data_IF_190885581912
#
_entry.id   IF_190885581912
#
_cell.length_a   1.000
_cell.length_b   1.000
_cell.length_c   1.000
_cell.angle_alpha   90.00
_cell.angle_beta   90.00
_cell.angle_gamma   90.00
#
_symmetry.space_group_name_H-M   'P 1'
#
loop_
_entity.id
_entity.type
_entity.pdbx_description
1 polymer ?
#
# COMPACT_ATOMS: atom_id res chain seq x y z
N UNK A 1 14.41 -6.86 8.42
CA UNK A 1 14.24 -7.09 7.07
C UNK A 1 13.34 -7.98 7.18
N UNK A 2 12.52 -7.66 5.81
CA UNK A 2 10.74 -8.27 5.50
C UNK A 2 10.83 -9.60 4.99
N UNK A 3 10.19 -10.24 5.90
CA UNK A 3 9.91 -11.98 5.19
C UNK A 3 8.93 -12.37 5.27
N UNK A 4 8.52 -13.84 5.60
CA UNK A 4 7.19 -14.49 5.35
C UNK A 4 6.54 -14.05 6.64
N UNK A 5 7.13 -13.77 7.57
CA UNK A 5 6.55 -14.20 8.99
C UNK A 5 5.67 -12.89 9.16
N UNK A 6 6.75 -11.72 8.68
CA UNK A 6 6.59 -10.59 8.61
C UNK A 6 5.30 -9.84 7.86
N UNK A 7 4.76 -10.72 6.12
CA UNK A 7 3.88 -10.20 5.88
C UNK A 7 2.39 -11.29 6.21
N UNK A 8 2.82 -12.84 6.47
CA UNK A 8 1.75 -13.85 7.20
C UNK A 8 1.21 -13.57 8.27
N UNK A 9 2.35 -13.46 9.61
CA UNK A 9 1.77 -13.89 10.49
C UNK A 9 1.89 -11.87 11.73
N UNK A 10 1.11 -11.33 11.30
CA UNK A 10 0.37 -9.80 11.15
C UNK A 10 1.82 -8.63 11.61
N UNK A 11 2.56 -8.92 11.10
CA UNK A 11 3.58 -7.95 10.77
C UNK A 11 2.84 -6.40 10.33
N UNK A 12 1.93 -6.88 8.96
CA UNK A 12 1.82 -5.89 7.59
C UNK A 12 0.51 -5.36 8.73
N UNK A 13 -0.13 -6.36 9.15
CA UNK A 13 -1.42 -6.24 9.73
C UNK A 13 -1.58 -4.94 10.70
N UNK A 14 -0.51 -5.05 11.97
CA UNK A 14 -0.36 -3.91 12.99
C UNK A 14 0.10 -2.61 12.30
N UNK A 15 0.74 -2.65 11.29
CA UNK A 15 1.61 -1.79 10.48
C UNK A 15 0.37 -0.91 9.60
N UNK A 16 -0.77 -1.86 9.03
CA UNK A 16 -2.14 -0.96 8.98
C UNK A 16 -2.64 -0.39 9.75
N UNK A 17 -2.92 -1.42 10.80
CA UNK A 17 -3.69 -0.80 12.35
C UNK A 17 -3.13 0.73 12.77
N UNK A 18 -1.89 1.17 13.09
CA UNK A 18 -1.33 2.15 13.26
C UNK A 18 -1.50 2.99 12.71
N UNK A 19 -1.69 2.83 11.11
CA UNK A 19 -1.72 3.52 10.42
C UNK A 19 -3.21 4.05 10.26
N UNK A 20 -4.48 3.20 10.45
CA UNK A 20 -5.76 4.06 10.62
C UNK A 20 -5.67 4.39 11.65
N UNK A 21 -5.38 4.00 13.37
CA UNK A 21 -5.30 4.78 14.49
C UNK A 21 -4.98 6.32 13.93
N UNK A 22 -3.93 5.84 13.37
CA UNK A 22 -2.68 7.36 13.07
C UNK A 22 -3.83 8.66 12.14
N UNK A 23 -4.27 8.08 11.33
CA UNK A 23 -5.26 9.21 10.76
C UNK A 23 -6.56 9.43 11.24
N UNK A 24 -6.96 8.63 12.22
CA UNK A 24 -8.22 8.89 13.16
C UNK A 24 -7.88 10.09 14.11
N UNK A 25 -6.59 9.06 14.32
CA UNK A 25 -6.04 10.30 15.97
C UNK A 25 -5.87 11.58 14.78
N UNK A 26 -5.45 12.15 13.63
CA UNK A 26 -5.62 13.48 13.32
C UNK A 26 -7.03 13.89 12.72
N UNK A 27 -7.57 12.97 12.64
CA UNK A 27 -8.88 13.69 12.21
C UNK A 27 -9.82 14.47 13.74
N UNK A 28 -9.74 13.21 14.44
CA UNK A 28 -10.29 13.57 15.67
C UNK A 28 -9.37 14.31 16.64
N UNK A 29 -8.50 14.85 16.42
CA UNK A 29 -7.89 15.72 17.77
C UNK A 29 -8.18 16.49 18.37
N UNK A 30 -9.18 16.88 17.60
CA UNK A 30 -10.18 18.65 18.46
C UNK A 30 -11.22 17.67 19.39
N UNK A 31 -11.51 16.61 19.13
CA UNK A 31 -13.06 16.00 19.25
C UNK A 31 -12.39 15.11 20.54
N UNK A 32 -11.34 14.76 21.24
CA UNK A 32 -10.79 14.00 22.22
C UNK A 32 -11.43 14.99 23.50
N UNK A 33 -11.94 16.05 23.33
CA UNK A 33 -12.28 16.91 24.66
C UNK A 33 -13.91 16.66 24.76
N UNK A 34 -14.29 16.26 24.03
CA UNK A 34 -15.61 16.02 24.70
C UNK A 34 -16.35 14.60 24.15
N UNK A 35 -16.90 14.41 25.27
CA UNK A 35 -16.88 13.03 25.86
C UNK A 35 -18.02 12.11 25.51
N UNK A 36 -18.46 12.06 23.92
CA UNK A 36 -19.27 11.20 22.96
C UNK A 36 -18.33 10.52 21.80
N UNK A 37 -17.12 10.83 21.52
CA UNK A 37 -16.72 10.84 20.72
C UNK A 37 -15.95 8.79 20.04
N UNK A 38 -16.35 8.27 20.89
CA UNK A 38 -16.36 6.72 20.72
C UNK A 38 -16.73 6.23 19.35
N UNK A 39 -18.34 6.27 19.37
CA UNK A 39 -18.59 5.47 18.00
C UNK A 39 -18.42 6.20 17.07
N UNK A 40 -18.35 7.57 17.11
CA UNK A 40 -18.28 8.33 15.62
C UNK A 40 -16.81 7.79 14.90
N UNK A 41 -16.01 7.84 16.17
CA UNK A 41 -14.10 7.36 16.10
C UNK A 41 -14.02 5.93 15.58
N UNK A 42 -15.05 4.77 16.11
CA UNK A 42 -15.16 3.88 15.80
C UNK A 42 -15.42 3.34 14.00
N UNK A 43 -16.70 4.03 13.66
CA UNK A 43 -16.96 4.46 12.70
C UNK A 43 -16.50 4.74 11.55
N UNK A 44 -15.15 6.13 11.74
CA UNK A 44 -14.40 6.31 10.67
C UNK A 44 -13.33 5.33 10.78
N UNK A 45 -12.67 4.65 11.50
CA UNK A 45 -11.73 3.73 11.62
C UNK A 45 -12.27 2.94 10.90
N UNK A 46 -13.45 2.35 11.11
CA UNK A 46 -14.22 1.38 10.04
C UNK A 46 -14.16 1.29 8.73
N UNK A 47 -14.52 2.79 8.63
CA UNK A 47 -14.30 2.95 7.16
C UNK A 47 -12.84 3.34 6.71
N UNK A 48 -12.26 3.40 7.16
CA UNK A 48 -10.80 3.75 6.78
C UNK A 48 -10.05 2.12 6.00
N UNK A 49 -9.76 2.73 4.10
CA UNK A 49 -8.83 1.80 3.20
C UNK A 49 -7.73 2.03 4.09
N UNK A 50 -6.90 1.31 3.57
CA UNK A 50 -5.62 0.95 3.66
C UNK A 50 -4.55 0.74 2.33
N UNK A 51 -3.69 1.41 1.98
CA UNK A 51 -2.89 1.17 0.70
C UNK A 51 -1.69 0.90 0.90
N UNK A 52 -0.97 -0.44 0.39
CA UNK A 52 0.61 -0.88 1.01
C UNK A 52 1.29 -0.65 -0.04
N UNK A 53 2.44 -0.10 -0.14
CA UNK A 53 3.01 0.82 -1.28
C UNK A 53 4.64 -0.12 -0.82
N UNK A 54 5.07 -0.94 -1.77
CA UNK A 54 6.13 -1.89 -1.77
C UNK A 54 7.43 -0.85 -2.25
N UNK A 55 8.92 -0.72 -1.93
CA UNK A 55 9.63 -0.13 -2.67
C UNK A 55 10.59 -0.91 -3.04
N UNK A 56 11.42 -1.40 -3.78
CA UNK A 56 12.23 -2.27 -4.37
C UNK A 56 13.95 -2.04 -4.43
N UNK A 57 14.60 -2.47 -4.28
CA UNK A 57 15.92 -1.83 -3.80
C UNK A 57 16.63 -1.80 -5.22
N UNK A 58 15.52 -2.06 -6.84
CA UNK A 58 16.16 -1.78 -7.82
C UNK A 58 15.77 -0.32 -8.47
N UNK A 59 14.51 0.21 -7.44
CA UNK A 59 13.94 1.99 -7.40
C UNK A 59 12.60 1.48 -7.92
N UNK A 60 11.92 0.35 -8.44
CA UNK A 60 10.88 0.25 -8.40
C UNK A 60 9.68 -0.05 -7.53
N UNK A 61 8.57 0.76 -7.73
CA UNK A 61 7.76 0.80 -6.41
C UNK A 61 6.24 0.32 -6.99
N UNK A 62 5.21 -0.37 -6.17
CA UNK A 62 4.46 -1.30 -6.56
C UNK A 62 3.18 -0.71 -5.45
N UNK A 63 1.94 -0.65 -5.47
CA UNK A 63 1.18 -1.05 -4.82
C UNK A 63 0.41 -2.55 -4.67
N UNK A 64 0.31 -2.51 -3.85
CA UNK A 64 -0.07 -3.89 -3.35
C UNK A 64 -1.44 -3.80 -3.25
N UNK A 65 -2.42 -4.73 -3.78
CA UNK A 65 -3.96 -4.95 -3.60
C UNK A 65 -4.30 -6.03 -2.84
N UNK A 66 -3.57 -7.11 -3.02
CA UNK A 66 -3.45 -8.14 -2.07
C UNK A 66 -3.15 -8.87 -2.40
N UNK A 67 -2.12 -9.86 -0.77
CA UNK A 67 -1.56 -10.92 -1.37
C UNK A 67 -2.18 -12.18 -1.96
N UNK A 68 -1.15 -12.77 -2.93
CA UNK A 68 -1.71 -14.29 -3.67
C UNK A 68 -1.11 -15.43 -2.88
N UNK A 69 -1.55 -16.38 -2.21
CA UNK A 69 -1.13 -17.11 -1.86
C UNK A 69 -0.65 -18.36 -3.09
N UNK A 70 0.25 -18.31 -3.03
CA UNK A 70 0.86 -19.11 -4.69
C UNK A 70 1.68 -20.57 -4.34
N UNK A 71 1.78 -20.66 -2.88
CA UNK A 71 2.26 -21.67 -2.02
C UNK A 71 4.21 -21.77 -2.10
N UNK A 72 4.32 -20.42 -2.28
CA UNK A 72 5.91 -19.82 -1.77
C UNK A 72 6.24 -18.72 -0.91
N UNK A 73 7.42 -19.86 0.09
CA UNK A 73 7.25 -19.10 1.23
C UNK A 73 9.09 -18.47 1.38
N UNK A 74 9.42 -18.44 0.26
CA UNK A 74 10.55 -17.65 0.37
C UNK A 74 10.59 -16.01 -0.32
N UNK A 75 9.53 -15.76 -1.15
CA UNK A 75 9.22 -14.52 -2.03
C UNK A 75 8.03 -14.02 -1.28
N UNK A 76 7.21 -12.88 -2.06
CA UNK A 76 6.30 -12.36 -1.38
C UNK A 76 5.63 -12.87 -3.02
N UNK A 77 4.13 -12.76 -3.17
CA UNK A 77 3.20 -12.89 -4.21
C UNK A 77 2.14 -12.39 -3.91
N UNK A 78 1.98 -11.09 -4.84
CA UNK A 78 0.83 -9.98 -4.63
C UNK A 78 -0.06 -9.32 -6.17
N UNK A 79 -1.18 -9.40 -5.60
CA UNK A 79 -1.97 -8.44 -6.81
C UNK A 79 -1.52 -6.88 -6.80
N UNK A 80 -0.53 -6.55 -7.97
CA UNK A 80 -0.78 -5.06 -7.99
C UNK A 80 -1.38 -4.13 -9.01
N UNK A 81 -1.76 -3.20 -8.21
CA UNK A 81 -2.53 -2.07 -8.56
C UNK A 81 -1.70 -1.57 -10.04
N UNK A 82 -2.15 -1.45 -11.05
CA UNK A 82 -1.59 -0.94 -12.32
C UNK A 82 -2.04 0.70 -12.28
N UNK A 83 -0.49 1.44 -12.21
CA UNK A 83 -0.26 2.56 -12.51
C UNK A 83 -1.29 2.78 -14.33
N UNK A 84 -0.98 2.43 -15.48
CA UNK A 84 -1.28 2.57 -16.49
C UNK A 84 -2.76 1.87 -16.58
N UNK A 85 -3.71 3.16 -17.63
CA UNK A 85 -5.78 3.03 -17.61
C UNK A 85 -5.52 1.62 -18.04
N UNK A 86 -4.89 1.16 -19.31
CA UNK A 86 -4.99 0.17 -20.19
C UNK A 86 -4.94 -0.78 -19.25
N UNK A 87 -4.00 -1.46 -18.38
CA UNK A 87 -4.35 -2.38 -17.77
C UNK A 87 -5.05 -2.76 -16.67
N UNK A 88 -5.83 -1.57 -16.32
CA UNK A 88 -6.94 -1.74 -15.19
C UNK A 88 -8.09 -2.47 -15.25
N UNK A 89 -7.93 -3.31 -16.81
CA UNK A 89 -9.01 -4.51 -16.94
C UNK A 89 -8.59 -5.38 -16.78
N UNK A 90 -7.31 -5.65 -15.94
CA UNK A 90 -7.08 -7.22 -15.73
C UNK A 90 -6.57 -7.29 -14.11
N UNK A 91 -6.01 -8.20 -14.37
CA UNK A 91 -5.29 -8.71 -12.47
C UNK A 91 -3.33 -8.62 -12.97
N UNK A 92 -2.89 -8.04 -12.28
CA UNK A 92 -1.33 -7.82 -12.54
C UNK A 92 -0.69 -8.86 -11.33
N UNK A 93 -0.33 -10.17 -11.26
CA UNK A 93 0.08 -10.97 -10.05
C UNK A 93 1.72 -10.62 -10.24
N UNK A 94 2.42 -10.23 -9.56
CA UNK A 94 4.07 -10.34 -9.27
C UNK A 94 4.42 -11.07 -8.21
N UNK A 95 6.12 -11.78 -8.12
CA UNK A 95 6.57 -12.61 -6.90
C UNK A 95 7.68 -11.78 -6.72
N UNK A 96 7.68 -11.21 -5.46
CA UNK A 96 9.13 -10.41 -5.24
C UNK A 96 9.74 -10.86 -4.12
N UNK A 97 11.20 -11.53 -4.45
CA UNK A 97 12.03 -12.09 -2.96
C UNK A 97 11.98 -11.35 -2.19
N UNK A 98 12.22 -11.53 -0.70
CA UNK A 98 11.78 -10.53 0.54
C UNK A 98 13.15 -9.56 0.75
N UNK A 99 14.24 -9.98 0.15
CA UNK A 99 15.20 -9.35 -0.01
C UNK A 99 15.35 -8.16 -0.76
N UNK A 100 14.62 -8.23 -1.62
CA UNK A 100 14.61 -7.15 -2.92
C UNK A 100 13.58 -6.25 -1.92
N UNK A 101 12.57 -6.30 -1.02
CA UNK A 101 12.34 -5.39 -0.72
C UNK A 101 12.61 -4.23 0.24
N UNK A 102 13.16 -3.02 0.02
CA UNK A 102 13.94 -1.66 0.54
C UNK A 102 13.09 -1.06 1.49
N UNK A 103 11.80 -1.13 1.79
CA UNK A 103 10.84 -0.97 2.27
C UNK A 103 8.98 -0.75 2.23
N UNK A 104 8.52 -1.06 3.07
CA UNK A 104 6.94 -1.03 3.00
C UNK A 104 6.21 0.50 4.21
N UNK A 105 5.41 0.96 3.08
CA UNK A 105 5.17 1.81 3.56
C UNK A 105 3.07 1.43 3.57
N UNK A 106 2.52 1.71 4.51
CA UNK A 106 1.65 1.83 4.76
C UNK A 106 0.19 2.75 4.88
N UNK A 107 -0.52 3.51 3.91
CA UNK A 107 -1.27 4.62 4.34
C UNK A 107 -2.59 4.22 4.44
N UNK A 108 -3.76 4.84 5.42
CA UNK A 108 -4.50 4.75 5.50
C UNK A 108 -5.37 6.38 5.07
N UNK A 109 -6.65 5.57 5.05
CA UNK A 109 -7.31 7.15 3.79
C UNK A 109 -8.89 6.81 3.52
N UNK A 110 -9.81 7.67 3.77
CA UNK A 110 -10.58 7.79 4.37
C UNK A 110 -11.68 7.90 2.58
N UNK A 111 -12.68 6.99 2.20
CA UNK A 111 -12.56 7.43 0.61
C UNK A 111 -13.47 7.93 0.46
N UNK A 112 -13.80 9.30 0.69
CA UNK A 112 -14.37 10.37 0.66
C UNK A 112 -13.17 11.31 0.64
N UNK A 113 -11.80 11.19 1.24
CA UNK A 113 -10.90 11.81 1.06
C UNK A 113 -10.03 11.40 0.14
N UNK A 114 -10.54 10.15 -0.76
CA UNK A 114 -9.31 9.77 -2.25
C UNK A 114 -8.55 11.08 -2.94
N UNK A 115 -7.38 10.82 -2.29
CA UNK A 115 -6.38 11.61 -3.23
C UNK A 115 -6.73 11.79 -4.67
N UNK A 116 -6.92 12.84 -4.88
CA UNK A 116 -7.43 12.94 -6.55
C UNK A 116 -6.41 12.74 -7.36
N UNK A 117 -5.60 12.71 -7.13
CA UNK A 117 -4.07 11.70 -8.13
C UNK A 117 -3.98 10.48 -7.54
N UNK A 118 -3.84 9.81 -8.13
CA UNK A 118 -3.42 7.87 -7.65
C UNK A 118 -1.70 8.41 -7.74
N UNK A 119 -1.31 8.11 -6.46
CA UNK A 119 0.08 8.61 -5.99
C UNK A 119 0.89 8.40 -7.09
N UNK A 120 1.30 9.36 -8.16
CA UNK A 120 2.16 8.90 -9.03
C UNK A 120 3.34 7.96 -8.50
N UNK A 121 2.86 6.67 -8.08
CA UNK A 121 4.20 5.90 -8.60
C UNK A 121 5.20 5.49 -9.78
N UNK A 122 6.35 5.97 -9.44
CA UNK A 122 7.41 6.40 -10.73
C UNK A 122 7.72 5.00 -11.27
N UNK A 123 7.02 3.83 -11.46
CA UNK A 123 7.69 2.06 -11.32
C UNK A 123 7.92 2.01 -13.05
N UNK A 124 6.78 2.62 -13.82
CA UNK A 124 6.85 2.23 -15.31
C UNK A 124 7.13 3.31 -16.00
N UNK A 125 9.10 3.29 -16.31
CA UNK A 125 9.51 3.67 -17.02
C UNK A 125 9.56 2.97 -18.64
N UNK A 126 8.51 3.41 -19.27
CA UNK A 126 8.69 3.27 -20.76
C UNK A 126 10.67 3.11 -20.91
N UNK A 127 10.57 1.87 -21.57
CA UNK A 127 12.30 1.97 -21.86
C UNK A 127 12.46 3.32 -22.70
N UNK A 128 13.75 3.61 -22.04
CA UNK A 128 13.57 5.28 -22.70
C UNK A 128 14.18 4.84 -24.10
N UNK A 129 13.71 5.30 -25.05
CA UNK A 129 14.12 5.64 -26.35
C UNK A 129 15.74 5.74 -26.34
N UNK A 130 16.54 4.50 -27.06
CA UNK A 130 17.68 5.39 -27.17
C UNK A 130 18.38 6.32 -28.15
N UNK A 131 19.44 6.68 -27.66
CA UNK A 131 19.91 7.99 -28.41
C UNK A 131 19.66 8.23 -29.86
N UNK A 132 18.97 8.97 -30.66
CA UNK A 132 18.92 9.22 -32.29
C UNK A 132 20.55 9.42 -32.30
N UNK A 133 21.20 8.88 -32.86
CA UNK A 133 22.69 8.84 -33.40
C UNK A 133 22.25 9.73 -34.96
N UNK A 134 22.93 10.92 -34.94
CA UNK A 134 22.79 11.74 -36.40
C UNK A 134 23.75 10.89 -37.46
#
# INVERSE_FOLDING_TARGET
MFNYDWFHHGGLQRLAEEAKRRCADRRFEDKKKAGNGTAEYQRYMAALETRVILYMKDGLTYEMREMADVGMSSALAFECVPVDENYKVGAIVLVVPFDDIARVEVFAVHPDQKPTENLRIPGFRPSAAGPDRE
#
